data_IF_427084700764
#
_entry.id   IF_427084700764
#
_cell.length_a   1.000
_cell.length_b   1.000
_cell.length_c   1.000
_cell.angle_alpha   90.00
_cell.angle_beta   90.00
_cell.angle_gamma   90.00
#
_symmetry.space_group_name_H-M   'P 1'
#
loop_
_entity.id
_entity.type
_entity.pdbx_description
1 polymer ?
#
# COMPACT_ATOMS: atom_id res chain seq x y z
N UNK A 1 4.56 -0.84 -18.19
CA UNK A 1 2.72 -0.97 -17.32
C UNK A 1 3.42 -0.01 -16.38
N UNK A 2 2.76 1.19 -16.66
CA UNK A 2 2.69 2.28 -15.92
C UNK A 2 1.43 2.12 -14.74
N UNK A 3 1.14 2.34 -13.67
CA UNK A 3 0.81 1.95 -11.85
C UNK A 3 -0.57 3.47 -12.25
N UNK A 4 -1.68 3.38 -11.61
CA UNK A 4 -2.33 4.43 -11.65
C UNK A 4 -1.87 5.56 -10.68
N UNK A 5 -1.65 6.55 -10.55
CA UNK A 5 -1.36 7.87 -9.66
C UNK A 5 -1.62 7.59 -8.31
N UNK A 6 -2.87 6.97 -7.59
CA UNK A 6 -3.68 6.75 -6.84
C UNK A 6 -2.86 5.58 -6.03
N UNK A 7 -2.09 4.56 -6.71
CA UNK A 7 -1.60 3.49 -6.42
C UNK A 7 0.12 3.95 -6.19
N UNK A 8 0.46 4.84 -7.17
CA UNK A 8 1.76 5.49 -6.73
C UNK A 8 1.86 5.94 -5.13
N UNK A 9 1.08 6.87 -4.94
CA UNK A 9 0.80 7.98 -3.75
C UNK A 9 1.08 6.65 -2.52
N UNK A 10 -0.08 5.72 -3.07
CA UNK A 10 -0.05 4.42 -2.05
C UNK A 10 1.38 3.85 -1.48
N UNK A 11 2.23 3.37 -2.49
CA UNK A 11 3.32 3.09 -2.93
C UNK A 11 4.47 4.02 -1.66
N UNK A 12 4.25 5.46 -2.16
CA UNK A 12 4.99 6.61 -1.47
C UNK A 12 4.71 6.22 0.14
N UNK A 13 3.18 6.30 0.69
CA UNK A 13 2.77 6.58 1.84
C UNK A 13 3.44 5.58 2.15
N UNK A 14 3.52 4.48 2.02
CA UNK A 14 3.90 2.74 2.59
C UNK A 14 4.97 3.03 2.69
N UNK A 15 6.01 3.44 1.91
CA UNK A 15 7.43 3.16 2.14
C UNK A 15 7.76 4.68 3.29
N UNK A 16 7.21 5.43 3.05
CA UNK A 16 7.00 6.81 3.97
C UNK A 16 7.04 6.11 5.46
N UNK A 17 5.72 5.03 5.76
CA UNK A 17 5.31 4.31 7.25
C UNK A 17 6.42 3.23 7.34
N UNK A 18 7.12 2.68 6.81
CA UNK A 18 8.04 2.06 6.82
C UNK A 18 9.54 2.62 7.28
N UNK A 19 9.58 4.25 7.78
CA UNK A 19 10.54 4.93 8.71
C UNK A 19 10.04 4.83 9.97
N UNK A 20 8.76 4.74 9.91
CA UNK A 20 8.10 4.40 11.97
C UNK A 20 8.46 3.02 11.73
N UNK A 21 7.49 2.32 11.19
CA UNK A 21 6.66 1.03 11.37
C UNK A 21 7.71 -0.03 10.66
N UNK A 22 8.88 -0.64 10.82
CA UNK A 22 9.33 -1.29 9.91
C UNK A 22 8.72 -2.80 9.57
N UNK A 23 7.89 -3.50 9.61
CA UNK A 23 7.19 -4.64 9.45
C UNK A 23 5.73 -4.63 8.91
N UNK A 24 5.00 -5.00 8.32
CA UNK A 24 3.61 -5.10 8.24
C UNK A 24 2.93 -5.46 9.61
N UNK A 25 3.09 -5.30 10.27
CA UNK A 25 2.11 -5.36 11.45
C UNK A 25 0.81 -4.70 11.65
N UNK A 26 0.32 -5.21 12.33
CA UNK A 26 -1.42 -3.85 12.75
C UNK A 26 -0.88 -2.41 13.36
N UNK A 27 0.04 -2.59 14.28
CA UNK A 27 0.28 -1.32 14.02
C UNK A 27 0.55 -0.37 12.49
N UNK A 28 1.50 -1.16 11.77
CA UNK A 28 2.12 -0.28 10.62
C UNK A 28 0.81 -0.29 9.66
N UNK A 29 -0.05 -0.72 9.53
CA UNK A 29 -1.62 -1.20 8.94
C UNK A 29 -2.68 -0.03 8.93
N UNK A 30 -2.61 0.54 10.66
CA UNK A 30 -3.28 1.34 11.40
C UNK A 30 -2.69 2.41 10.91
N UNK A 31 -1.17 2.76 11.15
CA UNK A 31 -0.46 3.96 10.51
C UNK A 31 -1.05 4.26 9.09
N UNK A 32 -0.95 3.35 8.18
CA UNK A 32 -1.57 3.82 6.89
C UNK A 32 -2.72 4.04 6.78
N UNK A 33 -3.34 3.64 7.20
CA UNK A 33 -4.83 3.69 7.55
C UNK A 33 -5.07 5.09 7.86
N UNK A 34 -4.46 5.68 9.00
CA UNK A 34 -4.67 7.21 9.09
C UNK A 34 -4.19 7.89 8.20
N UNK A 35 -3.71 7.68 7.29
CA UNK A 35 -3.11 8.36 6.58
C UNK A 35 -3.61 8.79 5.35
N UNK A 36 -3.97 7.13 4.39
CA UNK A 36 -4.66 6.93 3.59
C UNK A 36 -6.10 6.13 4.15
N UNK A 37 -7.26 6.61 4.26
CA UNK A 37 -8.18 5.48 4.70
C UNK A 37 -8.65 5.13 3.18
N UNK A 38 -8.94 3.99 3.16
CA UNK A 38 -9.08 2.30 1.74
C UNK A 38 -7.69 2.56 1.23
N UNK A 39 -7.00 2.65 1.68
CA UNK A 39 -5.39 2.10 1.17
C UNK A 39 -5.74 0.65 0.67
N UNK A 40 -6.65 -0.47 0.86
CA UNK A 40 -6.73 -1.60 0.52
C UNK A 40 -7.30 -1.64 -0.80
N UNK A 41 -8.01 -0.76 -1.28
CA UNK A 41 -7.77 -0.93 -2.64
C UNK A 41 -6.73 -0.66 -3.87
N UNK A 42 -5.46 0.38 -3.15
CA UNK A 42 -4.56 0.61 -4.00
C UNK A 42 -3.77 -0.69 -3.74
N UNK A 43 -3.77 -1.25 -2.70
CA UNK A 43 -2.76 -2.39 -2.30
C UNK A 43 -3.39 -3.77 -3.21
N UNK A 44 -4.76 -3.89 -3.35
CA UNK A 44 -5.29 -4.77 -3.97
C UNK A 44 -4.80 -4.61 -5.27
N UNK A 45 -4.93 -3.57 -6.27
CA UNK A 45 -4.15 -3.26 -7.35
C UNK A 45 -3.24 -3.67 -7.57
N UNK A 46 -2.02 -3.16 -6.88
CA UNK A 46 -0.67 -3.01 -6.39
C UNK A 46 -0.36 -4.86 -6.91
N UNK A 47 -1.02 -5.70 -5.76
CA UNK A 47 -0.81 -7.05 -6.06
C UNK A 47 -1.32 -7.72 -7.07
N UNK A 48 -2.86 -7.14 -7.38
CA UNK A 48 -3.23 -7.70 -9.04
C UNK A 48 -2.09 -7.69 -10.01
N UNK A 49 -1.12 -6.76 -9.97
CA UNK A 49 -0.28 -5.74 -11.40
C UNK A 49 0.94 -6.59 -11.12
N UNK A 50 1.24 -6.58 -9.93
CA UNK A 50 2.37 -7.70 -9.34
C UNK A 50 2.93 -8.98 -9.77
N UNK A 51 0.99 -9.64 -9.37
CA UNK A 51 1.45 -11.17 -9.32
C UNK A 51 0.39 -11.79 -9.99
N UNK A 52 -0.35 -10.87 -10.60
CA UNK A 52 -1.68 -11.13 -11.50
C UNK A 52 -2.70 -12.28 -10.30
N UNK A 53 -3.57 -12.72 -10.93
CA UNK A 53 -5.13 -13.63 -10.43
C UNK A 53 -4.59 -14.53 -9.97
N UNK A 54 -3.24 -15.04 -9.37
CA UNK A 54 -2.69 -16.69 -9.15
C UNK A 54 -2.97 -16.23 -7.63
N UNK A 55 -3.86 -15.37 -6.94
CA UNK A 55 -3.48 -15.42 -5.71
C UNK A 55 -5.00 -15.78 -5.24
#
# INVERSE_FOLDING_TARGET
MELPASVQDYVILHELCHTVEKNHTKAFWALVASHMPGWQRQHQVLEQAAFGDAV
#
